data_IF_816489753208
#
_entry.id   IF_816489753208
#
_cell.length_a   1.000
_cell.length_b   1.000
_cell.length_c   1.000
_cell.angle_alpha   90.00
_cell.angle_beta   90.00
_cell.angle_gamma   90.00
#
_symmetry.space_group_name_H-M   'P 1'
#
loop_
_entity.id
_entity.type
_entity.pdbx_description
1 polymer ?
#
# COMPACT_ATOMS: atom_id res chain seq x y z
N UNK A 1 55.06 3.69 -1.13
CA UNK A 1 55.48 2.76 -1.89
C UNK A 1 53.99 2.53 -2.60
N UNK A 2 53.91 2.25 -3.98
CA UNK A 2 52.82 1.83 -4.48
C UNK A 2 51.78 2.82 -5.45
N UNK A 3 52.24 4.17 -5.73
CA UNK A 3 50.72 4.68 -6.53
C UNK A 3 50.35 3.43 -8.27
N UNK A 4 49.36 3.29 -8.31
CA UNK A 4 49.42 2.49 -9.79
C UNK A 4 48.33 3.69 -10.81
N UNK A 5 49.37 4.69 -11.18
CA UNK A 5 48.26 5.10 -12.48
C UNK A 5 47.83 4.10 -13.66
N UNK A 6 46.41 4.59 -13.83
CA UNK A 6 46.36 4.19 -15.55
C UNK A 6 46.01 5.26 -16.27
N UNK A 7 46.52 5.20 -17.57
CA UNK A 7 46.93 6.36 -18.46
C UNK A 7 46.03 6.58 -19.44
N UNK A 8 45.48 7.38 -20.11
CA UNK A 8 45.00 7.94 -21.57
C UNK A 8 44.01 7.28 -22.12
N UNK A 9 43.03 8.17 -22.87
CA UNK A 9 42.80 8.36 -23.99
C UNK A 9 42.05 9.89 -24.35
N UNK A 10 42.91 10.83 -24.69
CA UNK A 10 42.41 12.00 -25.06
C UNK A 10 41.93 11.56 -27.06
N UNK A 11 40.88 11.74 -27.18
CA UNK A 11 40.72 12.33 -28.53
C UNK A 11 39.97 13.85 -28.63
N UNK A 12 40.79 14.69 -29.10
CA UNK A 12 40.42 16.00 -29.52
C UNK A 12 39.91 15.96 -30.97
N UNK A 13 38.57 16.07 -31.31
CA UNK A 13 38.16 16.55 -32.79
C UNK A 13 37.61 18.39 -32.66
N UNK A 14 38.33 18.90 -33.30
CA UNK A 14 38.17 20.50 -33.69
C UNK A 14 37.35 20.77 -34.49
N UNK A 15 36.79 21.73 -33.99
CA UNK A 15 35.50 23.08 -34.69
C UNK A 15 34.52 22.41 -35.86
N UNK A 16 33.53 23.51 -35.52
CA UNK A 16 33.29 24.96 -36.20
C UNK A 16 31.73 25.80 -35.13
N UNK A 17 32.81 26.78 -35.35
CA UNK A 17 31.66 27.86 -34.87
C UNK A 17 29.69 27.76 -35.53
N UNK A 18 28.91 28.19 -34.61
CA UNK A 18 27.82 29.17 -35.62
C UNK A 18 26.63 29.67 -34.75
N UNK A 19 26.95 30.85 -34.35
CA UNK A 19 26.19 32.07 -33.38
C UNK A 19 24.45 31.52 -34.62
N UNK A 20 23.49 31.56 -33.13
CA UNK A 20 22.21 32.62 -33.27
C UNK A 20 21.25 32.51 -32.23
N UNK A 21 21.28 33.18 -31.37
CA UNK A 21 19.96 33.69 -30.14
C UNK A 21 18.80 34.70 -31.48
N UNK A 22 17.80 33.80 -31.03
CA UNK A 22 16.58 35.11 -31.31
C UNK A 22 14.99 33.97 -30.59
N UNK A 23 14.73 34.37 -29.63
CA UNK A 23 13.23 33.90 -29.39
C UNK A 23 12.23 34.75 -30.34
N UNK A 24 11.18 34.08 -29.92
CA UNK A 24 9.60 34.61 -29.96
C UNK A 24 9.15 33.68 -29.79
N UNK A 25 7.52 33.67 -28.87
CA UNK A 25 6.64 32.90 -28.53
C UNK A 25 5.27 32.66 -29.50
N UNK A 26 4.95 31.73 -30.57
CA UNK A 26 3.35 31.99 -30.79
C UNK A 26 2.86 30.88 -30.94
N UNK A 27 1.79 31.23 -29.71
CA UNK A 27 0.56 30.55 -29.92
C UNK A 27 -0.02 28.95 -29.72
N UNK A 28 -0.39 28.29 -28.78
CA UNK A 28 -1.60 27.04 -28.72
C UNK A 28 -2.50 27.67 -29.52
N UNK A 29 -2.55 25.79 -30.43
CA UNK A 29 -3.98 25.90 -31.12
C UNK A 29 -4.74 24.69 -30.45
N UNK A 30 -6.28 24.25 -29.68
CA UNK A 30 -6.89 23.94 -29.51
C UNK A 30 -7.80 22.76 -30.44
N UNK A 31 -7.49 22.21 -30.76
CA UNK A 31 -8.60 20.89 -31.62
C UNK A 31 -8.51 19.91 -31.19
N UNK A 32 -10.18 19.20 -30.83
CA UNK A 32 -10.77 18.78 -29.81
C UNK A 32 -10.76 16.99 -30.73
N UNK A 33 -11.66 15.93 -29.82
CA UNK A 33 -11.33 14.62 -30.03
C UNK A 33 -11.55 14.05 -30.73
N UNK A 34 -10.94 12.63 -31.39
CA UNK A 34 -11.71 11.91 -32.06
C UNK A 34 -11.28 10.28 -31.50
N UNK A 35 -12.62 9.39 -31.23
CA UNK A 35 -12.65 7.97 -31.29
C UNK A 35 -11.81 7.62 -30.10
N UNK A 36 -12.74 6.96 -29.43
CA UNK A 36 -12.06 5.46 -28.73
C UNK A 36 -12.44 4.11 -29.63
N UNK A 37 -11.56 3.43 -29.43
CA UNK A 37 -11.94 2.07 -30.48
C UNK A 37 -11.36 0.94 -29.51
N UNK A 38 -11.94 -0.02 -28.53
CA UNK A 38 -11.91 -1.61 -28.22
C UNK A 38 -10.79 -2.12 -27.97
N UNK A 39 -10.22 -1.86 -27.07
CA UNK A 39 -9.30 -3.06 -26.93
C UNK A 39 -10.03 -4.50 -27.07
N UNK A 40 -9.90 -5.41 -27.51
CA UNK A 40 -10.31 -7.07 -27.22
C UNK A 40 -9.25 -7.67 -26.77
N UNK A 41 -9.96 -8.63 -25.59
CA UNK A 41 -8.71 -9.21 -24.89
C UNK A 41 -8.06 -10.44 -25.59
N UNK A 42 -6.91 -10.69 -25.16
CA UNK A 42 -5.76 -11.49 -25.73
C UNK A 42 -5.17 -12.41 -24.49
N UNK A 43 -5.61 -13.71 -24.08
CA UNK A 43 -4.77 -14.75 -22.46
C UNK A 43 -3.63 -14.22 -23.15
N UNK A 44 -2.79 -14.34 -21.95
CA UNK A 44 -1.46 -14.62 -22.06
C UNK A 44 -1.74 -15.66 -21.50
N UNK A 45 -1.53 -17.30 -22.09
CA UNK A 45 -0.77 -18.46 -21.26
C UNK A 45 0.80 -18.70 -21.57
N UNK A 46 1.41 -18.68 -20.84
CA UNK A 46 2.62 -18.89 -20.29
C UNK A 46 2.85 -20.49 -21.23
N UNK A 47 3.58 -20.85 -22.14
CA UNK A 47 3.87 -22.04 -22.31
C UNK A 47 5.68 -21.57 -22.61
N UNK A 48 6.11 -22.47 -21.90
CA UNK A 48 7.64 -22.92 -21.86
C UNK A 48 7.87 -23.61 -23.33
N UNK A 49 8.59 -22.99 -24.11
CA UNK A 49 9.12 -23.81 -25.10
C UNK A 49 10.81 -23.39 -25.21
N UNK A 50 11.44 -24.27 -24.46
CA UNK A 50 12.78 -23.93 -25.43
C UNK A 50 13.18 -24.75 -26.51
N UNK A 51 13.61 -23.69 -27.49
CA UNK A 51 13.79 -23.89 -29.12
C UNK A 51 14.80 -22.24 -29.94
N UNK A 52 16.13 -23.04 -29.38
CA UNK A 52 16.97 -21.89 -30.39
C UNK A 52 16.40 -21.91 -31.62
N UNK A 53 15.88 -20.92 -32.14
CA UNK A 53 15.78 -20.62 -33.68
C UNK A 53 17.08 -19.74 -33.90
N UNK A 54 18.01 -20.20 -34.87
CA UNK A 54 18.82 -20.02 -35.38
C UNK A 54 18.27 -19.16 -36.34
N UNK A 55 18.19 -17.62 -36.50
CA UNK A 55 17.41 -16.58 -37.03
C UNK A 55 18.46 -16.81 -38.45
N UNK A 56 17.70 -16.75 -39.37
CA UNK A 56 18.98 -17.14 -40.81
C UNK A 56 18.48 -15.73 -41.42
N UNK A 57 19.79 -15.12 -40.69
CA UNK A 57 20.70 -13.63 -41.64
C UNK A 57 20.45 -13.44 -43.51
N UNK A 58 19.74 -14.26 -43.91
CA UNK A 58 19.38 -14.11 -45.44
C UNK A 58 18.47 -13.58 -46.80
N UNK A 59 17.44 -13.17 -45.69
CA UNK A 59 16.14 -12.66 -46.37
C UNK A 59 15.54 -11.54 -45.80
N UNK A 60 16.30 -9.98 -45.35
CA UNK A 60 15.25 -8.80 -44.51
C UNK A 60 14.69 -7.92 -45.95
N UNK A 61 13.66 -8.14 -45.71
CA UNK A 61 13.22 -6.99 -46.94
C UNK A 61 14.23 -5.62 -47.09
N UNK A 62 14.95 -5.15 -47.85
CA UNK A 62 15.38 -4.14 -47.87
C UNK A 62 14.97 -2.90 -47.94
N UNK A 63 14.15 -2.37 -46.92
CA UNK A 63 13.43 -1.09 -46.66
C UNK A 63 14.38 -0.56 -46.10
N UNK A 64 15.19 0.51 -46.60
CA UNK A 64 15.98 1.14 -46.35
C UNK A 64 15.35 2.41 -45.33
N UNK A 65 15.37 2.10 -44.15
CA UNK A 65 14.77 3.30 -42.88
C UNK A 65 14.73 4.62 -43.35
N UNK A 66 14.20 5.69 -43.90
CA UNK A 66 14.46 6.93 -44.36
C UNK A 66 14.72 7.67 -43.35
N UNK A 67 15.54 8.88 -42.94
CA UNK A 67 16.15 9.78 -42.20
C UNK A 67 15.54 9.92 -40.66
N UNK A 68 13.87 10.03 -40.74
CA UNK A 68 13.03 10.36 -39.83
C UNK A 68 12.56 8.86 -39.27
N UNK A 69 13.14 7.89 -38.92
CA UNK A 69 12.22 6.63 -38.19
C UNK A 69 13.02 6.98 -36.89
N UNK A 70 12.54 7.49 -36.21
CA UNK A 70 12.94 7.52 -34.61
C UNK A 70 13.04 5.73 -34.17
N UNK A 71 13.94 5.33 -33.78
CA UNK A 71 14.53 4.67 -32.96
C UNK A 71 14.08 4.69 -32.03
N UNK A 72 12.93 4.90 -30.92
CA UNK A 72 13.04 4.76 -29.89
C UNK A 72 13.36 3.78 -28.96
N UNK A 73 15.24 4.45 -28.91
CA UNK A 73 15.71 3.30 -28.17
C UNK A 73 14.55 2.63 -26.95
N UNK A 74 15.41 1.27 -26.80
CA UNK A 74 14.65 0.99 -25.36
C UNK A 74 15.69 1.62 -24.16
N UNK A 75 16.97 2.03 -24.17
CA UNK A 75 17.43 3.31 -23.84
C UNK A 75 16.80 4.47 -23.40
N UNK A 76 15.91 5.04 -23.97
CA UNK A 76 15.55 6.38 -23.99
C UNK A 76 14.50 6.18 -22.72
N UNK A 77 14.00 5.11 -23.26
CA UNK A 77 12.52 5.21 -22.31
C UNK A 77 12.96 4.52 -21.00
N UNK A 78 13.80 3.76 -20.68
CA UNK A 78 14.92 3.19 -19.48
C UNK A 78 15.52 4.35 -18.27
N UNK A 79 16.03 5.56 -19.30
CA UNK A 79 16.20 7.17 -19.19
C UNK A 79 15.53 7.74 -18.74
N UNK A 80 14.04 7.99 -19.16
CA UNK A 80 13.06 8.57 -18.64
C UNK A 80 12.18 8.29 -17.56
N UNK A 81 12.40 6.28 -17.39
CA UNK A 81 11.33 5.95 -16.36
C UNK A 81 12.46 6.03 -15.08
N UNK A 82 14.14 6.11 -15.36
CA UNK A 82 15.21 6.52 -13.95
C UNK A 82 15.05 7.98 -13.68
N UNK A 83 14.72 9.15 -14.66
CA UNK A 83 14.39 10.07 -13.98
C UNK A 83 13.41 10.08 -13.09
N UNK A 84 12.18 9.35 -13.64
CA UNK A 84 10.69 9.69 -13.03
C UNK A 84 11.22 8.98 -11.73
N UNK A 85 12.34 8.27 -11.09
CA UNK A 85 12.24 7.48 -9.95
C UNK A 85 12.73 8.27 -8.56
N UNK A 86 12.57 9.39 -8.93
CA UNK A 86 12.80 10.56 -7.87
C UNK A 86 11.66 10.51 -6.78
N UNK A 87 10.76 10.33 -6.87
CA UNK A 87 9.50 10.29 -6.18
C UNK A 87 8.99 8.63 -5.41
N UNK A 88 9.48 7.38 -6.63
CA UNK A 88 9.25 6.19 -6.25
C UNK A 88 10.40 5.06 -6.50
N UNK A 89 10.73 4.96 -5.29
CA UNK A 89 11.55 3.66 -5.02
C UNK A 89 10.97 2.17 -4.57
N UNK A 90 11.49 1.46 -4.99
CA UNK A 90 11.12 0.20 -4.40
C UNK A 90 12.52 -0.82 -4.09
N UNK A 91 12.37 -1.43 -3.16
CA UNK A 91 13.47 -3.17 -2.75
C UNK A 91 12.64 -4.32 -2.56
N UNK A 92 13.60 -4.95 -3.11
CA UNK A 92 13.25 -6.22 -3.58
C UNK A 92 14.11 -7.37 -4.19
N UNK A 93 13.70 -8.45 -4.22
CA UNK A 93 14.63 -9.24 -4.83
C UNK A 93 13.89 -10.36 -6.30
N UNK A 94 12.37 -9.36 -6.82
CA UNK A 94 11.86 -9.45 -7.76
C UNK A 94 10.57 -10.69 -8.01
N UNK A 95 11.10 -11.63 -6.73
CA UNK A 95 10.04 -12.58 -6.51
C UNK A 95 8.81 -12.11 -5.46
N UNK A 96 8.93 -11.12 -5.43
CA UNK A 96 7.68 -10.85 -4.49
C UNK A 96 6.91 -9.47 -5.23
N UNK A 97 6.23 -9.97 -6.17
CA UNK A 97 5.36 -9.19 -6.75
C UNK A 97 3.86 -8.25 -5.89
N UNK A 98 3.69 -7.37 -6.24
CA UNK A 98 2.35 -7.08 -5.74
C UNK A 98 1.44 -7.51 -6.09
N UNK A 99 0.07 -7.77 -6.00
CA UNK A 99 -0.92 -8.24 -6.78
C UNK A 99 -2.13 -7.53 -6.66
N UNK A 100 -2.94 -6.26 -7.45
CA UNK A 100 -3.97 -6.13 -7.62
C UNK A 100 -4.86 -6.75 -8.53
N UNK A 101 -5.93 -7.64 -7.81
CA UNK A 101 -6.79 -8.42 -8.60
C UNK A 101 -8.21 -7.83 -8.27
N UNK A 102 -8.21 -6.50 -7.81
CA UNK A 102 -9.65 -6.37 -7.64
C UNK A 102 -10.10 -4.95 -8.71
N UNK A 103 -11.10 -5.04 -9.57
CA UNK A 103 -11.20 -4.15 -10.05
C UNK A 103 -10.84 -2.88 -9.42
N UNK A 104 -10.55 -1.54 -10.36
CA UNK A 104 -9.86 -0.07 -9.62
C UNK A 104 -9.04 -0.49 -8.16
N UNK A 105 -8.49 -1.52 -8.13
CA UNK A 105 -7.70 -1.67 -7.40
C UNK A 105 -6.17 -1.23 -7.03
N UNK A 106 -5.76 -0.96 -6.00
CA UNK A 106 -5.03 -0.34 -5.64
C UNK A 106 -3.32 -1.29 -4.89
N UNK A 107 -2.35 -1.54 -5.50
CA UNK A 107 -1.56 -2.88 -4.68
C UNK A 107 0.32 -2.16 -4.86
N UNK A 108 0.44 -1.77 -4.22
CA UNK A 108 1.64 -1.37 -3.47
C UNK A 108 2.89 -2.09 -2.42
N UNK A 109 4.06 -2.75 -3.02
CA UNK A 109 4.96 -3.04 -2.09
C UNK A 109 5.38 -4.73 -2.42
N UNK A 110 6.14 -5.47 -1.60
CA UNK A 110 6.56 -6.90 -1.49
C UNK A 110 5.48 -7.76 -1.03
N UNK A 111 4.83 -8.77 -1.72
CA UNK A 111 3.52 -9.69 -1.27
C UNK A 111 2.69 -8.65 -1.49
N UNK A 112 2.12 -6.79 -1.67
CA UNK A 112 1.16 -6.78 -1.60
C UNK A 112 0.11 -6.96 -2.55
N UNK A 113 -1.10 -7.25 -1.30
CA UNK A 113 -2.51 -8.00 -2.49
C UNK A 113 -3.93 -6.96 -2.50
N UNK A 114 -4.24 -6.70 -2.87
CA UNK A 114 -5.40 -6.25 -3.50
C UNK A 114 -6.29 -6.31 -3.86
N UNK A 115 -7.08 -7.54 -3.26
CA UNK A 115 -8.36 -8.61 -4.06
C UNK A 115 -9.61 -8.30 -4.05
N UNK A 116 -9.96 -6.93 -3.19
CA UNK A 116 -11.17 -6.62 -3.42
C UNK A 116 -11.53 -5.66 -4.70
N UNK A 117 -13.07 -5.03 -5.15
CA UNK A 117 -12.99 -3.96 -5.97
C UNK A 117 -12.77 -2.59 -5.08
N UNK A 118 -12.24 -1.71 -5.42
CA UNK A 118 -11.85 -0.47 -5.20
C UNK A 118 -10.74 -0.82 -3.87
N UNK A 119 -10.41 -1.77 -3.52
CA UNK A 119 -9.38 -1.79 -2.07
C UNK A 119 -7.62 -1.09 -2.44
N UNK A 120 -7.13 -1.25 -1.55
CA UNK A 120 -5.86 -0.68 -1.46
C UNK A 120 -4.85 -1.63 -0.50
N UNK A 121 -3.94 -2.07 -0.61
CA UNK A 121 -2.78 -2.72 -0.07
C UNK A 121 -1.16 -1.82 -0.37
N UNK A 122 -1.16 -1.30 0.48
CA UNK A 122 0.38 -0.80 0.94
C UNK A 122 0.77 -1.41 2.10
N UNK A 123 2.21 -1.18 1.72
CA UNK A 123 3.42 -1.90 2.38
C UNK A 123 3.21 -3.41 2.16
N UNK A 124 4.52 -4.11 2.89
CA UNK A 124 5.09 -5.47 2.40
C UNK A 124 3.99 -6.46 2.99
N UNK A 125 3.54 -7.50 2.27
CA UNK A 125 2.68 -8.15 2.88
C UNK A 125 1.22 -7.71 3.08
N UNK A 126 1.35 -6.64 3.18
CA UNK A 126 -0.36 -6.31 3.00
C UNK A 126 -1.55 -6.86 2.82
N UNK A 127 -2.61 -7.29 3.13
CA UNK A 127 -4.09 -7.66 2.36
C UNK A 127 -4.84 -7.13 2.36
N UNK A 128 -5.59 -6.39 1.26
CA UNK A 128 -6.94 -5.81 1.10
C UNK A 128 -7.73 -6.69 0.71
N UNK A 129 -8.92 -7.51 1.01
CA UNK A 129 -9.32 -8.45 0.62
C UNK A 129 -11.08 -8.29 0.21
N UNK A 130 -11.77 -7.39 0.75
CA UNK A 130 -13.32 -7.17 0.43
C UNK A 130 -13.20 -5.70 -0.14
N UNK A 131 -14.51 -5.59 -0.83
CA UNK A 131 -14.99 -4.36 -1.28
C UNK A 131 -14.62 -3.08 -0.50
N UNK A 132 -14.00 -2.02 -1.11
CA UNK A 132 -13.44 -0.80 -0.58
C UNK A 132 -12.43 -0.86 0.69
N UNK A 133 -11.84 -1.70 0.73
CA UNK A 133 -10.81 -2.09 1.60
C UNK A 133 -9.66 -1.77 1.75
N UNK A 134 -8.74 -0.77 2.93
CA UNK A 134 -7.68 -0.66 2.92
C UNK A 134 -6.74 -1.19 3.99
N UNK A 135 -5.69 -1.26 3.21
CA UNK A 135 -4.67 -2.00 4.12
C UNK A 135 -3.43 -1.11 3.90
N UNK A 136 -2.87 -0.64 5.22
CA UNK A 136 -1.36 0.24 4.73
C UNK A 136 -0.71 0.10 5.91
N UNK A 137 0.11 -0.28 5.49
CA UNK A 137 1.27 -1.11 6.32
C UNK A 137 1.78 -2.50 6.14
N UNK A 138 3.07 -3.57 6.83
CA UNK A 138 3.67 -4.15 6.57
C UNK A 138 2.25 -4.96 7.29
N UNK A 139 2.51 -6.13 6.83
CA UNK A 139 1.23 -7.39 6.66
C UNK A 139 -0.47 -6.97 7.57
N UNK A 140 -0.80 -5.47 7.43
CA UNK A 140 -1.75 -4.97 7.54
C UNK A 140 -2.99 -5.70 6.46
N UNK A 141 -3.87 -6.03 7.50
CA UNK A 141 -4.83 -7.04 6.93
C UNK A 141 -6.16 -6.16 6.55
N UNK A 142 -6.91 -5.85 5.84
CA UNK A 142 -8.51 -5.78 5.63
C UNK A 142 -9.13 -6.50 4.54
N UNK A 143 -10.02 -7.20 5.58
CA UNK A 143 -10.88 -8.42 5.42
C UNK A 143 -12.15 -8.35 4.90
N UNK A 144 -12.85 -6.99 5.65
CA UNK A 144 -14.03 -6.71 5.89
C UNK A 144 -14.47 -5.34 5.19
N UNK A 145 -15.93 -6.21 4.62
CA UNK A 145 -16.24 -4.86 3.37
C UNK A 145 -16.00 -3.32 4.25
N UNK A 146 -15.48 -2.00 3.31
CA UNK A 146 -15.36 -1.18 3.86
C UNK A 146 -14.06 -0.77 5.26
N UNK A 147 -13.58 -1.83 5.32
CA UNK A 147 -12.42 -1.73 6.70
C UNK A 147 -11.65 -1.43 6.08
N UNK A 148 -10.60 -0.64 7.15
CA UNK A 148 -9.36 0.29 7.22
C UNK A 148 -8.45 -0.39 8.38
N UNK A 149 -7.33 -1.39 8.27
CA UNK A 149 -6.25 -1.30 8.81
C UNK A 149 -5.03 -0.63 8.07
N UNK A 150 -4.87 -0.12 9.34
CA UNK A 150 -3.31 1.16 9.13
C UNK A 150 -2.46 0.77 10.11
N UNK A 151 -1.38 0.06 10.04
CA UNK A 151 -0.26 -0.03 10.90
C UNK A 151 0.44 -1.85 10.67
N UNK A 152 1.53 -1.57 10.95
CA UNK A 152 2.11 -3.28 11.10
C UNK A 152 1.23 -4.01 11.73
N UNK A 153 0.82 -5.16 11.15
CA UNK A 153 0.33 -6.28 11.63
C UNK A 153 -1.19 -5.21 11.80
N UNK A 154 -1.70 -4.57 11.67
CA UNK A 154 -3.00 -4.17 12.15
C UNK A 154 -4.28 -4.99 11.17
N UNK A 155 -5.81 -5.51 11.71
CA UNK A 155 -6.12 -6.12 11.53
C UNK A 155 -7.70 -5.64 11.68
N UNK A 156 -8.71 -4.96 10.41
CA UNK A 156 -9.28 -4.69 10.76
C UNK A 156 -10.42 -6.06 9.43
N UNK A 157 -11.27 -6.56 10.58
CA UNK A 157 -11.99 -8.31 9.82
C UNK A 157 -13.02 -8.25 9.76
N UNK A 158 -13.87 -7.52 9.64
CA UNK A 158 -15.74 -6.82 10.15
C UNK A 158 -16.29 -5.94 9.09
N UNK A 159 -17.69 -6.03 8.73
CA UNK A 159 -17.97 -4.94 7.94
C UNK A 159 -17.66 -3.51 8.70
N UNK A 160 -17.05 -2.68 7.90
CA UNK A 160 -16.85 -1.62 8.39
C UNK A 160 -16.14 -1.05 9.68
N UNK A 161 -15.03 -1.61 9.50
CA UNK A 161 -14.26 -1.96 10.90
C UNK A 161 -13.24 -0.64 10.66
N UNK A 162 -12.52 -0.42 11.53
CA UNK A 162 -11.27 0.39 11.63
C UNK A 162 -9.94 -0.02 12.77
N UNK A 163 -9.04 -0.48 12.23
CA UNK A 163 -7.74 -0.30 12.74
C UNK A 163 -6.67 0.32 12.79
N UNK A 164 -6.68 1.07 13.49
CA UNK A 164 -5.01 1.95 13.56
C UNK A 164 -4.34 1.71 14.69
N UNK A 165 -3.04 1.53 13.96
CA UNK A 165 -2.05 1.19 14.70
C UNK A 165 -1.31 0.12 14.92
N UNK A 166 0.23 -0.35 15.24
CA UNK A 166 0.29 -1.67 15.15
C UNK A 166 0.17 -2.64 16.05
N UNK A 167 -0.46 -3.86 15.39
CA UNK A 167 -1.19 -4.44 15.74
C UNK A 167 -2.48 -4.17 16.14
N UNK A 168 -2.84 -3.46 16.10
CA UNK A 168 -4.74 -2.90 16.67
C UNK A 168 -5.29 -4.13 16.18
N UNK A 169 -6.76 -4.38 16.54
CA UNK A 169 -7.10 -5.36 16.26
C UNK A 169 -9.04 -4.98 16.17
N UNK A 170 -9.43 -4.66 15.08
CA UNK A 170 -11.04 -4.51 15.31
C UNK A 170 -12.06 -5.76 14.23
N UNK A 171 -12.61 -6.33 14.88
CA UNK A 171 -13.13 -7.89 14.48
C UNK A 171 -14.44 -7.96 15.48
N UNK A 172 -15.46 -6.90 15.63
CA UNK A 172 -16.61 -6.54 15.84
C UNK A 172 -17.14 -5.98 14.83
N UNK A 173 -18.57 -6.30 14.44
CA UNK A 173 -18.72 -5.17 13.03
C UNK A 173 -19.18 -3.91 13.80
N UNK A 174 -18.50 -2.92 12.77
CA UNK A 174 -18.61 -1.31 12.97
C UNK A 174 -17.78 -1.19 14.13
N UNK A 175 -16.71 -1.86 14.59
CA UNK A 175 -15.55 -1.41 15.46
C UNK A 175 -14.60 -0.85 15.26
N UNK A 176 -14.18 -0.55 16.06
CA UNK A 176 -12.89 0.61 16.22
C UNK A 176 -11.85 0.71 17.27
N UNK A 177 -11.14 0.11 16.67
CA UNK A 177 -9.85 -0.05 17.46
C UNK A 177 -8.54 0.90 16.98
N UNK A 178 -8.12 1.89 17.66
CA UNK A 178 -7.19 3.06 17.63
C UNK A 178 -6.12 2.90 18.58
N UNK A 179 -4.95 2.78 18.24
CA UNK A 179 -4.01 2.51 19.25
C UNK A 179 -2.63 1.44 18.99
N UNK A 180 -1.81 0.71 19.70
CA UNK A 180 -0.75 0.21 19.17
C UNK A 180 -0.51 -0.90 20.37
N UNK A 181 0.42 -1.30 20.56
CA UNK A 181 0.53 -2.46 21.73
C UNK A 181 1.05 -1.61 23.10
N UNK A 182 0.62 -1.98 24.14
CA UNK A 182 1.08 -1.78 25.43
C UNK A 182 1.35 -2.72 25.99
N UNK A 183 2.95 -2.17 26.58
CA UNK A 183 3.75 -3.17 27.36
C UNK A 183 3.53 -2.89 29.01
N UNK A 184 2.76 -4.49 29.17
CA UNK A 184 2.20 -4.73 30.64
C UNK A 184 3.40 -5.41 31.24
N UNK A 185 2.96 -6.45 32.48
CA UNK A 185 4.37 -6.87 33.59
C UNK A 185 3.78 -8.18 32.87
N UNK A 186 2.58 -8.58 32.23
CA UNK A 186 2.31 -10.00 31.69
C UNK A 186 2.64 -10.05 30.10
N UNK A 187 3.04 -9.02 29.68
CA UNK A 187 3.53 -8.80 28.23
C UNK A 187 2.51 -7.78 27.26
N UNK A 188 3.11 -8.17 26.03
CA UNK A 188 2.41 -6.96 25.03
C UNK A 188 0.95 -6.93 25.20
N UNK A 189 0.33 -6.27 25.07
CA UNK A 189 -1.03 -6.18 25.06
C UNK A 189 -1.72 -5.51 23.82
N UNK A 190 -2.34 -5.38 22.80
CA UNK A 190 -2.88 -4.97 21.67
C UNK A 190 -3.89 -4.57 21.45
N UNK A 191 -4.04 -3.23 20.94
CA UNK A 191 -5.69 -2.33 21.01
C UNK A 191 -6.73 -3.50 20.38
N UNK A 192 -8.03 -3.99 20.71
CA UNK A 192 -8.99 -5.02 20.89
C UNK A 192 -10.52 -4.33 20.59
N UNK A 193 -11.05 -3.96 19.65
CA UNK A 193 -12.70 -3.96 19.48
C UNK A 193 -13.11 -5.02 18.80
N UNK A 194 -13.47 -6.03 19.83
CA UNK A 194 -14.03 -7.44 19.44
C UNK A 194 -15.96 -6.90 19.26
N UNK A 195 -16.21 -6.32 20.25
CA UNK A 195 -17.82 -6.42 20.30
C UNK A 195 -17.91 -5.08 19.34
N UNK A 196 -19.70 -5.79 18.71
CA UNK A 196 -20.28 -4.99 17.38
C UNK A 196 -20.64 -3.50 18.04
N UNK A 197 -20.13 -2.89 16.98
CA UNK A 197 -19.99 -1.40 17.38
C UNK A 197 -19.15 -0.99 18.79
N UNK A 198 -18.45 -1.54 19.09
CA UNK A 198 -17.27 -1.33 20.16
C UNK A 198 -16.05 0.19 19.85
N UNK A 199 -15.71 0.46 20.88
CA UNK A 199 -14.83 1.73 20.24
C UNK A 199 -13.63 1.45 21.17
N UNK A 200 -12.40 0.78 20.82
CA UNK A 200 -11.49 0.93 21.98
C UNK A 200 -10.40 2.20 21.41
N UNK A 201 -9.93 2.88 22.23
CA UNK A 201 -9.18 3.79 21.90
C UNK A 201 -7.39 3.89 22.92
N UNK A 202 -6.59 4.08 22.48
CA UNK A 202 -5.27 3.37 23.31
C UNK A 202 -4.37 2.33 23.20
N UNK A 203 -3.81 2.74 23.55
CA UNK A 203 -2.64 1.26 23.35
C UNK A 203 -3.00 0.23 24.78
N UNK A 204 -3.35 -0.90 23.86
CA UNK A 204 -3.90 -1.91 24.74
C UNK A 204 -5.04 -1.41 25.30
N UNK A 205 -6.09 -0.86 24.77
CA UNK A 205 -7.33 -0.89 25.12
C UNK A 205 -8.50 -1.96 24.21
N UNK A 206 -9.46 -2.74 25.72
CA UNK A 206 -9.81 -3.38 25.10
C UNK A 206 -11.86 -2.99 25.10
N UNK A 207 -12.29 -3.00 24.00
CA UNK A 207 -13.45 -2.85 23.85
C UNK A 207 -14.40 -4.19 23.36
N UNK A 208 -14.46 -5.25 23.96
CA UNK A 208 -15.22 -6.67 24.08
C UNK A 208 -16.50 -6.99 24.34
N UNK A 209 -17.14 -5.82 24.85
CA UNK A 209 -19.03 -5.86 25.19
C UNK A 209 -19.45 -5.16 23.57
N UNK A 210 -20.55 -5.80 23.67
CA UNK A 210 -20.98 -4.88 22.18
C UNK A 210 -21.77 -4.05 22.63
N UNK A 211 -21.38 -2.87 22.14
CA UNK A 211 -22.15 -1.14 22.03
C UNK A 211 -21.07 -0.58 23.11
N UNK A 212 -19.80 -1.34 23.47
CA UNK A 212 -18.60 -1.18 24.42
C UNK A 212 -17.88 0.04 24.33
N UNK A 213 -17.42 1.12 24.99
CA UNK A 213 -16.27 1.97 24.78
C UNK A 213 -15.10 1.84 25.99
N UNK A 214 -14.00 1.44 25.23
CA UNK A 214 -12.49 1.35 26.37
C UNK A 214 -11.89 2.73 25.86
N UNK A 215 -11.66 3.51 26.55
CA UNK A 215 -10.85 5.25 26.24
C UNK A 215 -9.36 5.25 27.52
N UNK A 216 -8.81 4.63 26.76
CA UNK A 216 -7.76 4.97 27.60
C UNK A 216 -6.46 4.15 27.18
N UNK A 217 -5.09 3.81 27.68
CA UNK A 217 -3.88 2.86 27.96
C UNK A 217 -4.73 1.64 28.77
N UNK A 218 -4.37 0.75 28.14
CA UNK A 218 -5.21 -0.54 29.01
C UNK A 218 -6.51 -0.56 29.78
N UNK A 219 -7.12 0.74 29.02
CA UNK A 219 -9.06 0.36 29.58
C UNK A 219 -9.47 -0.56 28.74
N UNK A 220 -10.06 -1.42 29.66
CA UNK A 220 -11.00 -2.39 29.55
C UNK A 220 -12.56 -2.39 29.77
N UNK A 221 -13.51 -2.26 28.42
CA UNK A 221 -15.04 -2.24 28.47
C UNK A 221 -15.52 -3.76 27.88
N UNK A 222 -15.93 -4.72 28.82
CA UNK A 222 -15.92 -5.82 28.50
C UNK A 222 -17.85 -6.54 28.56
N UNK A 223 -18.38 -5.51 29.57
CA UNK A 223 -19.62 -5.59 29.69
C UNK A 223 -20.48 -5.26 28.55
N UNK A 224 -21.52 -5.35 28.11
CA UNK A 224 -22.62 -5.01 27.06
C UNK A 224 -23.06 -3.15 27.17
N UNK A 225 -23.08 -2.90 26.51
CA UNK A 225 -23.13 -1.36 26.46
C UNK A 225 -21.66 -0.57 27.67
N UNK A 226 -21.22 -1.28 28.47
CA UNK A 226 -20.05 -0.56 28.87
C UNK A 226 -18.94 0.30 28.43
N UNK A 227 -18.67 1.49 29.56
CA UNK A 227 -17.91 2.59 29.25
C UNK A 227 -16.62 2.41 30.26
N UNK A 228 -15.93 2.43 29.74
CA UNK A 228 -14.55 2.58 30.52
C UNK A 228 -13.23 3.37 30.44
N UNK A 229 -13.76 5.02 30.86
CA UNK A 229 -12.69 6.09 30.57
C UNK A 229 -11.91 6.62 31.35
N UNK A 230 -10.24 6.01 30.86
CA UNK A 230 -9.67 6.36 31.78
C UNK A 230 -8.53 5.38 31.78
N UNK A 231 -7.30 6.04 32.03
CA UNK A 231 -6.09 4.89 31.86
C UNK A 231 -6.39 3.55 32.90
N UNK A 232 -6.26 2.55 32.79
CA UNK A 232 -6.56 1.43 33.22
C UNK A 232 -7.65 1.27 33.91
N UNK A 233 -8.88 1.91 33.42
CA UNK A 233 -10.02 1.54 33.88
C UNK A 233 -11.28 0.32 33.60
N UNK A 234 -11.72 0.20 34.36
CA UNK A 234 -12.66 -1.14 34.22
C UNK A 234 -13.85 -1.30 34.10
N UNK A 235 -14.75 -1.60 33.13
CA UNK A 235 -15.86 -1.30 33.46
C UNK A 235 -16.82 -3.17 32.85
N UNK A 236 -16.49 -3.84 33.70
CA UNK A 236 -17.10 -5.64 32.76
C UNK A 236 -18.53 -5.85 33.65
N UNK A 237 -18.89 -5.02 34.02
CA UNK A 237 -20.87 -5.24 34.04
C UNK A 237 -21.10 -4.62 32.56
N UNK A 238 -22.70 -5.67 32.35
CA UNK A 238 -23.49 -4.87 31.78
C UNK A 238 -24.13 -3.44 32.02
N UNK A 239 -24.05 -2.13 31.08
CA UNK A 239 -24.42 -0.70 31.59
C UNK A 239 -23.30 -0.29 32.31
N UNK A 240 -22.50 -0.81 32.88
CA UNK A 240 -21.18 -0.61 33.99
C UNK A 240 -20.69 0.65 33.11
N UNK A 241 -20.41 1.84 34.26
CA UNK A 241 -19.15 2.92 33.32
C UNK A 241 -18.57 3.14 34.94
N UNK A 242 -17.15 3.00 34.56
CA UNK A 242 -15.71 3.36 34.69
C UNK A 242 -15.05 4.58 34.48
N UNK A 243 -15.24 5.64 35.25
CA UNK A 243 -14.60 6.44 34.84
C UNK A 243 -13.57 6.83 35.73
N UNK A 244 -12.03 7.48 35.25
CA UNK A 244 -11.33 8.04 36.09
C UNK A 244 -9.90 6.71 35.63
N UNK A 245 -8.76 6.70 36.44
CA UNK A 245 -7.58 6.57 36.44
C UNK A 245 -7.97 4.79 37.24
N UNK A 246 -7.29 3.64 36.85
CA UNK A 246 -7.90 2.32 37.53
C UNK A 246 -9.56 2.79 37.95
N UNK A 247 -10.38 3.00 37.52
CA UNK A 247 -11.85 2.72 38.09
C UNK A 247 -12.41 1.50 38.07
N UNK A 248 -12.53 0.68 38.21
CA UNK A 248 -13.72 -0.01 38.70
C UNK A 248 -15.04 -0.37 38.45
N UNK A 249 -15.81 -0.28 37.25
CA UNK A 249 -17.26 -0.95 37.34
C UNK A 249 -17.48 -2.21 37.05
N UNK A 250 -18.05 -3.15 38.43
CA UNK A 250 -18.54 -4.62 38.09
C UNK A 250 -20.31 -4.46 38.13
N UNK A 251 -21.09 -5.46 37.80
CA UNK A 251 -22.27 -5.32 37.55
C UNK A 251 -22.88 -6.40 38.88
N UNK A 252 -23.37 -5.94 39.57
CA UNK A 252 -24.24 -6.86 40.92
C UNK A 252 -25.38 -7.31 40.19
N UNK A 253 -25.79 -8.28 40.31
CA UNK A 253 -27.07 -9.15 40.19
C UNK A 253 -28.00 -8.62 41.53
#
# INVERSE_FOLDING_TARGET
>A
MKRVQLTVAVLTVLACAGTAVAGTREQARIGSPAAARDVAQGDASASSRSGERQADASAAPSWIPGPWSPTVGVTSILDDIAGTLSYFRATGDGRDSALASGERSVAAGSNARAEGQLSSAYGAGSRAVAYGGLAAGANAQSTGEYATAVGNDAQAQRLGTTAVGAGARASGDSAVAIGGQYNSFIGWIRTVASGTHAVALGAGAQATGDFSAALGPNAAATGEFAAALGPGSHATGAQSNAIGLNSEALAEG
#
